data_IF_729301298946
#
_entry.id   IF_729301298946
#
_cell.length_a   1.000
_cell.length_b   1.000
_cell.length_c   1.000
_cell.angle_alpha   90.00
_cell.angle_beta   90.00
_cell.angle_gamma   90.00
#
_symmetry.space_group_name_H-M   'P 1'
#
loop_
_entity.id
_entity.type
_entity.pdbx_description
1 polymer ?
#
# COMPACT_ATOMS: atom_id res chain seq x y z
N UNK A 1 19.63 18.72 4.36
CA UNK A 1 19.61 17.83 5.80
C UNK A 1 18.01 16.95 6.46
N UNK A 2 17.42 18.13 6.30
CA UNK A 2 15.85 17.49 7.23
C UNK A 2 14.97 16.48 5.98
N UNK A 3 15.61 16.96 4.77
CA UNK A 3 14.26 16.52 3.71
C UNK A 3 14.86 14.89 3.32
N UNK A 4 16.07 14.95 3.44
CA UNK A 4 17.17 13.80 3.25
C UNK A 4 16.63 12.68 4.08
N UNK A 5 16.33 13.11 5.58
CA UNK A 5 15.92 12.19 6.35
C UNK A 5 14.46 11.59 5.60
N UNK A 6 13.86 12.67 6.00
CA UNK A 6 12.33 12.04 5.47
C UNK A 6 11.93 11.44 3.89
N UNK A 7 12.56 11.70 2.96
CA UNK A 7 12.84 10.86 2.06
C UNK A 7 14.03 9.21 2.19
N UNK A 8 14.05 9.35 2.99
CA UNK A 8 14.87 8.01 3.46
C UNK A 8 14.12 7.16 4.50
N UNK A 9 12.96 7.68 5.09
CA UNK A 9 11.85 7.39 5.76
C UNK A 9 10.63 6.63 5.20
N UNK A 10 10.24 7.58 4.12
CA UNK A 10 9.21 7.35 3.13
C UNK A 10 9.83 6.18 2.19
N UNK A 11 10.81 6.05 1.78
CA UNK A 11 11.64 4.97 0.41
C UNK A 11 11.58 3.77 1.86
N UNK A 12 12.09 3.68 2.80
CA UNK A 12 12.26 2.68 3.57
C UNK A 12 10.68 2.03 4.45
N UNK A 13 9.77 2.90 4.21
CA UNK A 13 8.45 2.41 4.78
C UNK A 13 7.84 2.27 3.53
N UNK A 14 7.81 2.49 2.84
CA UNK A 14 7.11 1.59 1.12
C UNK A 14 7.91 1.00 0.75
N UNK A 15 8.61 0.19 1.03
CA UNK A 15 9.75 -0.64 0.55
C UNK A 15 9.08 -1.70 1.69
N UNK A 16 9.26 -1.76 3.07
CA UNK A 16 8.68 -2.66 3.87
C UNK A 16 6.99 -2.69 3.57
N UNK A 17 6.29 -2.02 3.35
CA UNK A 17 4.70 -2.13 2.54
C UNK A 17 4.85 -3.35 1.58
N UNK A 18 5.88 -2.99 0.54
CA UNK A 18 5.80 -3.20 -0.79
C UNK A 18 6.14 -4.93 -0.41
N UNK A 19 7.04 -5.17 0.29
CA UNK A 19 7.06 -6.55 0.50
C UNK A 19 6.48 -7.19 1.20
N UNK A 20 5.63 -6.76 2.31
CA UNK A 20 4.30 -7.20 3.00
C UNK A 20 3.27 -7.44 2.11
N UNK A 21 2.67 -6.71 0.82
CA UNK A 21 1.83 -6.59 0.68
C UNK A 21 2.11 -7.54 -1.03
N UNK A 22 3.25 -7.85 -1.45
CA UNK A 22 3.65 -8.83 -2.12
C UNK A 22 3.09 -9.89 -2.08
N UNK A 23 3.59 -10.58 -0.24
CA UNK A 23 3.59 -11.99 0.20
C UNK A 23 2.36 -12.26 0.62
N UNK A 24 1.96 -11.17 1.03
CA UNK A 24 0.43 -11.12 1.00
C UNK A 24 -0.67 -11.49 0.21
N UNK A 25 -0.50 -10.60 -0.89
CA UNK A 25 -0.96 -10.85 -2.32
C UNK A 25 -1.00 -12.09 -2.90
N UNK A 26 0.13 -13.20 -2.72
CA UNK A 26 0.96 -14.18 -3.35
C UNK A 26 -0.08 -14.86 -2.68
N UNK A 27 0.31 -15.14 -1.23
CA UNK A 27 -0.54 -16.24 -0.65
C UNK A 27 -2.20 -16.03 -0.48
N UNK A 28 -2.85 -15.14 -0.81
CA UNK A 28 -4.24 -14.96 -1.00
C UNK A 28 -4.59 -15.55 -2.81
N UNK A 29 -4.02 -15.47 -3.12
CA UNK A 29 -4.49 -15.75 -4.71
C UNK A 29 -4.00 -17.67 -4.71
N UNK A 30 -3.12 -17.83 -4.14
CA UNK A 30 -2.79 -19.27 -4.03
C UNK A 30 -3.79 -20.11 -2.97
N UNK A 31 -4.50 -19.72 -2.25
CA UNK A 31 -5.97 -20.07 -1.51
C UNK A 31 -6.60 -19.22 -2.47
N UNK A 32 -7.05 -18.68 -3.19
CA UNK A 32 -8.09 -18.92 -3.86
C UNK A 32 -8.23 -18.76 -5.02
N UNK A 33 -7.80 -19.90 -6.02
CA UNK A 33 -7.84 -19.86 -7.32
C UNK A 33 -9.08 -19.24 -8.02
N UNK A 34 -9.03 -18.75 -9.24
CA UNK A 34 -9.98 -18.33 -10.28
C UNK A 34 -9.01 -17.86 -11.05
N UNK A 35 -10.24 -17.38 -12.29
CA UNK A 35 -9.68 -16.80 -13.54
C UNK A 35 -10.36 -15.41 -13.94
N UNK A 36 -10.31 -14.72 -13.20
CA UNK A 36 -10.53 -13.60 -13.40
C UNK A 36 -10.09 -12.63 -12.34
N UNK A 37 -8.89 -11.27 -12.40
CA UNK A 37 -8.41 -10.62 -12.24
C UNK A 37 -8.44 -10.29 -10.55
N UNK A 38 -7.84 -9.83 -10.18
CA UNK A 38 -7.78 -9.65 -8.57
C UNK A 38 -7.92 -7.78 -8.36
N UNK A 39 -8.78 -7.44 -8.15
CA UNK A 39 -8.92 -5.86 -8.14
C UNK A 39 -8.78 -5.54 -6.82
N UNK A 40 -7.62 -4.84 -6.77
CA UNK A 40 -7.29 -3.75 -5.53
C UNK A 40 -7.32 -2.26 -5.57
N UNK A 41 -7.65 -2.01 -4.16
CA UNK A 41 -6.86 -0.77 -3.82
C UNK A 41 -6.15 -0.59 -2.24
N UNK A 42 -5.21 0.64 -2.80
CA UNK A 42 -4.53 0.62 -1.73
C UNK A 42 -4.43 1.93 -1.33
N UNK A 43 -5.32 2.46 0.03
CA UNK A 43 -5.23 3.51 0.84
C UNK A 43 -4.15 3.85 1.94
N UNK A 44 -3.34 4.73 1.46
CA UNK A 44 -2.58 5.65 2.64
C UNK A 44 -3.19 7.19 3.51
N UNK A 45 -3.81 6.80 4.57
CA UNK A 45 -4.28 7.52 5.30
C UNK A 45 -3.39 8.14 6.47
N UNK A 46 -3.36 9.55 6.60
CA UNK A 46 -2.73 10.09 7.95
C UNK A 46 -3.49 9.80 8.87
N UNK A 47 -2.70 9.03 10.05
CA UNK A 47 -3.41 8.61 11.78
C UNK A 47 -2.97 9.48 12.52
N UNK A 48 -1.72 10.53 12.25
CA UNK A 48 -1.52 11.05 13.48
C UNK A 48 -2.57 12.34 14.11
N UNK A 49 -2.48 11.78 15.52
CA UNK A 49 -3.27 13.20 16.61
C UNK A 49 -2.78 14.44 16.80
N UNK A 50 -3.38 15.07 15.97
CA UNK A 50 -2.26 16.68 15.81
C UNK A 50 -2.82 17.24 17.27
N UNK A 51 -4.02 17.20 17.67
CA UNK A 51 -4.47 18.19 18.68
C UNK A 51 -5.01 19.24 17.72
N UNK A 52 -4.96 20.74 18.71
CA UNK A 52 -5.47 22.03 18.43
C UNK A 52 -4.82 22.84 16.87
N UNK A 53 -3.47 21.58 16.31
CA UNK A 53 -2.55 22.17 15.45
C UNK A 53 -2.85 21.42 14.66
N UNK A 54 -4.12 20.24 13.90
CA UNK A 54 -4.24 20.00 12.62
C UNK A 54 -3.90 20.51 11.28
N UNK A 55 -3.53 20.01 10.46
CA UNK A 55 -3.47 20.62 9.29
C UNK A 55 -4.94 20.34 8.70
N UNK A 56 -5.08 21.40 7.41
CA UNK A 56 -6.61 21.98 7.07
C UNK A 56 -7.23 20.71 6.48
N UNK A 57 -6.16 20.08 5.97
CA UNK A 57 -6.28 18.29 5.35
C UNK A 57 -5.62 17.63 5.66
N UNK A 58 -5.46 15.54 6.59
CA UNK A 58 -5.08 15.25 6.17
C UNK A 58 -4.51 14.65 5.13
N UNK A 59 -3.09 13.89 5.01
CA UNK A 59 -2.85 13.15 3.79
C UNK A 59 -4.24 12.12 4.01
N UNK A 60 -4.37 12.26 2.48
CA UNK A 60 -4.90 10.78 1.94
C UNK A 60 -4.77 10.55 0.52
N UNK A 61 -4.21 9.05 0.23
CA UNK A 61 -3.89 8.73 -1.21
C UNK A 61 -4.82 7.55 -1.32
N UNK A 62 -5.19 7.66 -2.65
CA UNK A 62 -5.89 6.09 -3.16
C UNK A 62 -5.13 5.75 -4.58
N UNK A 63 -4.64 4.54 -4.41
CA UNK A 63 -4.36 3.53 -5.82
C UNK A 63 -5.14 2.64 -6.05
N UNK A 64 -5.82 2.96 -6.94
CA UNK A 64 -6.12 1.46 -7.49
C UNK A 64 -5.59 0.44 -8.77
N UNK A 65 -5.43 -0.73 -9.17
CA UNK A 65 -4.88 -1.31 -10.04
C UNK A 65 -5.58 -2.90 -9.57
N UNK A 66 -5.28 -3.71 -10.96
CA UNK A 66 -5.45 -5.01 -11.06
C UNK A 66 -4.17 -6.25 -11.21
N UNK A 67 -4.62 -7.18 -10.21
CA UNK A 67 -3.57 -8.22 -10.55
C UNK A 67 -4.10 -9.49 -11.26
N UNK A 68 -3.01 -9.76 -12.19
CA UNK A 68 -3.67 -10.67 -13.09
C UNK A 68 -3.01 -12.25 -12.28
N UNK A 69 -4.13 -12.69 -12.85
CA UNK A 69 -3.66 -14.17 -12.32
C UNK A 69 -3.36 -15.08 -13.36
N UNK A 70 -1.98 -16.46 -13.10
CA UNK A 70 -1.68 -17.17 -14.05
C UNK A 70 -2.88 -18.03 -13.77
N UNK A 71 -3.27 -18.60 -15.12
CA UNK A 71 -4.22 -19.54 -15.39
C UNK A 71 -3.23 -21.00 -14.57
N UNK A 72 -4.28 -21.42 -13.59
CA UNK A 72 -3.80 -22.95 -13.23
C UNK A 72 -3.87 -23.92 -14.26
N UNK A 73 -2.47 -24.81 -15.02
CA UNK A 73 -2.55 -25.63 -15.65
C UNK A 73 -3.39 -26.90 -15.79
#
# INVERSE_FOLDING_TARGET
>A
MNEEISHHDIRRLLKTFGVQADEAILRYLEQHPGDSPLRLRITLEDVTEYGTNAPHSLLHLVVEGEIRRTPHP
#
